data_IF_067474563712
#
_entry.id   IF_067474563712
#
_cell.length_a   1.000
_cell.length_b   1.000
_cell.length_c   1.000
_cell.angle_alpha   90.00
_cell.angle_beta   90.00
_cell.angle_gamma   90.00
#
_symmetry.space_group_name_H-M   'P 1'
#
loop_
_entity.id
_entity.type
_entity.pdbx_description
1 polymer ?
#
# COMPACT_ATOMS: atom_id res chain seq x y z
N UNK A 1 3.94 -13.49 6.56
CA UNK A 1 2.47 -12.16 6.40
C UNK A 1 2.63 -10.86 5.53
N UNK A 2 1.61 -10.37 4.99
CA UNK A 2 1.68 -9.57 3.86
C UNK A 2 0.06 -8.79 4.72
N UNK A 3 0.81 -7.53 4.80
CA UNK A 3 -0.23 -6.75 4.69
C UNK A 3 -0.54 -5.47 3.39
N UNK A 4 -2.10 -5.80 3.04
CA UNK A 4 -2.18 -5.27 1.46
C UNK A 4 -2.92 -3.67 2.50
N UNK A 5 -2.45 -2.39 2.60
CA UNK A 5 -2.92 -1.48 2.54
C UNK A 5 -3.74 -0.99 1.52
N UNK A 6 -4.99 -0.78 1.27
CA UNK A 6 -5.40 0.27 0.70
C UNK A 6 -6.03 1.80 0.70
N UNK A 7 -5.16 2.55 0.36
CA UNK A 7 -5.34 3.38 1.05
C UNK A 7 -6.08 4.54 0.53
N UNK A 8 -7.66 4.10 0.34
CA UNK A 8 -8.73 4.78 0.01
C UNK A 8 -9.74 4.87 0.88
N UNK A 9 -10.55 5.59 0.81
CA UNK A 9 -11.70 5.93 1.32
C UNK A 9 -12.96 5.60 0.95
N UNK A 10 -12.94 5.20 -0.41
CA UNK A 10 -13.84 4.70 -1.50
C UNK A 10 -14.58 3.24 -1.01
N UNK A 11 -15.98 3.40 -1.66
CA UNK A 11 -17.31 2.67 -0.72
C UNK A 11 -16.49 1.07 -0.92
N UNK A 12 -16.92 -0.04 -0.26
CA UNK A 12 -16.53 -1.46 -0.83
C UNK A 12 -17.17 -1.31 -2.62
N UNK A 13 -16.49 -2.58 -3.18
CA UNK A 13 -16.54 -2.88 -3.94
C UNK A 13 -16.39 -1.83 -5.47
N UNK A 14 -15.49 -0.82 -5.17
CA UNK A 14 -14.64 -0.07 -5.83
C UNK A 14 -12.95 -0.73 -6.87
N UNK A 15 -12.35 -0.45 -7.77
CA UNK A 15 -11.32 -0.44 -8.41
C UNK A 15 -10.07 -1.00 -7.52
N UNK A 16 -10.07 -0.55 -6.25
CA UNK A 16 -9.30 -0.59 -5.12
C UNK A 16 -9.28 -1.29 -4.02
N UNK A 17 -10.67 -2.34 -3.70
CA UNK A 17 -11.16 -3.47 -3.33
C UNK A 17 -10.97 -4.45 -4.11
N UNK A 18 -11.51 -4.48 -5.32
CA UNK A 18 -11.15 -5.58 -6.39
C UNK A 18 -9.74 -6.13 -6.70
N UNK A 19 -8.72 -4.97 -6.93
CA UNK A 19 -7.08 -4.91 -6.78
C UNK A 19 -6.82 -5.59 -5.81
N UNK A 20 -7.18 -4.92 -4.44
CA UNK A 20 -6.93 -5.65 -3.24
C UNK A 20 -7.39 -6.89 -2.57
N UNK A 21 -8.48 -7.40 -3.09
CA UNK A 21 -9.24 -9.02 -3.16
C UNK A 21 -8.93 -9.60 -4.12
N UNK A 22 -8.15 -10.00 -5.39
CA UNK A 22 -7.09 -10.78 -6.32
C UNK A 22 -6.31 -10.60 -5.69
N UNK A 23 -5.27 -9.59 -5.56
CA UNK A 23 -3.95 -9.84 -4.71
C UNK A 23 -3.70 -10.80 -3.17
N UNK A 24 -4.89 -10.42 -2.23
CA UNK A 24 -5.52 -11.55 -1.17
C UNK A 24 -5.08 -12.80 -1.89
N UNK A 25 -6.06 -13.21 -2.33
CA UNK A 25 -5.87 -14.35 -2.99
C UNK A 25 -5.05 -15.08 -3.85
N UNK A 26 -4.64 -14.73 -4.35
CA UNK A 26 -3.15 -14.58 -5.63
C UNK A 26 -2.17 -15.05 -3.91
N UNK A 27 -1.87 -14.32 -3.73
CA UNK A 27 -0.65 -14.37 -2.10
C UNK A 27 -1.42 -15.62 -1.15
N UNK A 28 -2.32 -16.11 -1.00
CA UNK A 28 -3.10 -16.96 -0.36
C UNK A 28 -2.41 -18.40 -0.85
N UNK A 29 -2.89 -18.09 -2.28
CA UNK A 29 -2.33 -19.65 -2.76
C UNK A 29 -0.82 -19.48 -3.25
N UNK A 30 0.11 -18.47 -3.14
CA UNK A 30 1.60 -18.51 -2.71
C UNK A 30 1.99 -18.85 -1.30
N UNK A 31 1.25 -19.61 -0.57
CA UNK A 31 1.05 -19.93 0.49
C UNK A 31 1.66 -18.63 1.58
N UNK A 32 1.29 -17.67 1.32
CA UNK A 32 1.34 -16.48 2.30
C UNK A 32 0.02 -16.10 3.28
N UNK A 33 0.18 -15.23 4.19
CA UNK A 33 -0.55 -15.00 5.24
C UNK A 33 -1.18 -13.46 4.61
N UNK A 34 -2.11 -13.18 3.92
CA UNK A 34 -2.16 -11.54 3.49
C UNK A 34 -3.50 -11.33 4.72
N UNK A 35 -3.79 -10.04 5.14
CA UNK A 35 -4.66 -9.27 5.73
C UNK A 35 -4.58 -8.13 4.89
N UNK A 36 -5.90 -7.42 4.67
CA UNK A 36 -6.06 -6.33 3.81
C UNK A 36 -6.78 -5.14 5.13
N UNK A 37 -5.53 -4.20 5.23
CA UNK A 37 -6.18 -2.79 6.01
C UNK A 37 -6.92 -1.74 5.22
N UNK A 38 -7.86 -1.98 4.88
CA UNK A 38 -8.98 -0.54 4.21
C UNK A 38 -9.45 0.65 5.33
N UNK A 39 -8.46 1.26 4.37
CA UNK A 39 -8.42 2.92 5.20
C UNK A 39 -9.96 3.31 5.65
N UNK A 40 -11.14 2.99 4.51
CA UNK A 40 -12.05 3.35 4.72
C UNK A 40 -12.98 2.53 5.92
N UNK A 41 -12.30 1.63 6.63
CA UNK A 41 -13.14 0.84 7.79
C UNK A 41 -12.76 1.35 9.32
N UNK A 42 -11.48 2.38 8.96
CA UNK A 42 -11.08 3.01 10.40
C UNK A 42 -11.18 4.71 10.15
N UNK A 43 -11.58 5.02 11.43
CA UNK A 43 -11.94 6.57 11.60
C UNK A 43 -10.61 7.20 11.90
N UNK A 44 -9.55 7.33 11.08
CA UNK A 44 -8.21 7.35 11.13
C UNK A 44 -8.57 9.89 10.64
N UNK A 45 -8.16 10.37 12.27
CA UNK A 45 -8.47 11.72 12.04
C UNK A 45 -7.63 12.59 11.26
N UNK A 46 -7.73 13.86 10.79
CA UNK A 46 -6.59 14.35 10.52
C UNK A 46 -4.91 14.16 11.81
N UNK A 47 -4.13 14.13 10.89
CA UNK A 47 -3.11 14.24 11.80
C UNK A 47 -2.68 15.51 12.07
N UNK A 48 -2.18 16.10 13.69
CA UNK A 48 -2.15 17.14 14.30
C UNK A 48 -0.88 16.86 15.19
N UNK A 49 0.14 17.36 15.18
CA UNK A 49 1.20 17.47 15.84
C UNK A 49 0.67 17.59 17.47
N UNK A 50 -0.18 18.56 17.76
CA UNK A 50 -0.66 19.29 19.11
C UNK A 50 -1.58 18.06 19.62
N UNK A 51 -1.83 16.84 19.56
CA UNK A 51 -2.65 15.75 20.22
C UNK A 51 -3.00 15.49 21.81
N UNK A 52 -3.77 15.55 21.95
CA UNK A 52 -4.03 15.30 23.38
C UNK A 52 -3.96 14.07 24.11
N UNK A 53 -5.10 13.11 23.37
CA UNK A 53 -5.14 11.37 23.44
C UNK A 53 -4.97 10.91 21.80
N UNK A 54 -3.83 9.52 21.92
CA UNK A 54 -4.16 9.04 20.73
C UNK A 54 -5.29 8.12 20.33
N UNK A 55 -5.79 8.52 19.25
CA UNK A 55 -7.42 8.19 19.01
C UNK A 55 -6.91 6.34 19.00
N UNK A 56 -8.00 5.26 19.10
CA UNK A 56 -7.56 3.72 19.46
C UNK A 56 -7.73 3.16 17.84
N UNK A 57 -8.70 4.28 16.76
CA UNK A 57 -7.95 3.78 15.20
C UNK A 57 -6.62 3.72 15.08
N UNK A 58 -5.93 4.83 14.99
CA UNK A 58 -4.73 5.04 14.80
C UNK A 58 -3.70 4.04 15.57
N UNK A 59 -3.96 3.58 16.61
CA UNK A 59 -3.10 2.58 18.00
C UNK A 59 -3.23 1.59 17.07
N UNK A 60 -4.31 0.88 16.44
CA UNK A 60 -4.94 -0.07 15.79
C UNK A 60 -3.79 -0.29 14.47
N UNK A 61 -3.75 1.19 13.66
CA UNK A 61 -3.12 0.98 12.58
C UNK A 61 -1.32 0.77 13.19
N UNK A 62 -1.28 1.55 13.57
CA UNK A 62 -0.09 1.54 14.32
C UNK A 62 0.75 -0.17 14.24
N UNK A 63 -0.37 -0.80 15.43
CA UNK A 63 -0.17 -1.98 15.38
C UNK A 63 -0.10 -3.30 14.04
N UNK A 64 -1.04 -3.05 12.90
CA UNK A 64 -0.97 -3.73 12.19
C UNK A 64 0.01 -3.37 11.15
N UNK A 65 0.43 -1.94 11.24
CA UNK A 65 1.70 -1.40 10.38
C UNK A 65 2.91 -2.02 10.40
N UNK A 66 2.95 -2.30 12.06
CA UNK A 66 4.24 -2.78 12.42
C UNK A 66 4.69 -4.45 12.24
N UNK A 67 3.16 -4.99 12.70
CA UNK A 67 2.99 -6.48 12.80
C UNK A 67 3.27 -7.05 11.97
N UNK A 68 3.30 -6.35 10.32
CA UNK A 68 3.66 -6.92 9.11
C UNK A 68 5.25 -6.47 8.35
N UNK A 69 5.75 -7.46 8.04
CA UNK A 69 7.15 -6.86 7.57
C UNK A 69 7.00 -6.71 5.76
N UNK A 70 6.15 -7.04 4.95
CA UNK A 70 6.04 -6.78 3.70
C UNK A 70 4.81 -6.57 3.43
N UNK A 71 5.04 -5.29 2.84
CA UNK A 71 3.41 -4.47 3.00
C UNK A 71 2.75 -4.38 0.97
N UNK A 72 2.15 -4.13 0.60
CA UNK A 72 1.43 -3.92 -1.23
C UNK A 72 0.95 -2.49 -0.63
N UNK A 73 1.38 -1.62 -1.11
CA UNK A 73 0.08 -0.06 -1.10
C UNK A 73 -0.34 -0.11 -2.20
N UNK A 74 -1.46 0.64 -2.02
CA UNK A 74 -2.89 0.90 -3.52
C UNK A 74 -3.43 2.19 -2.85
N UNK A 75 -2.73 3.01 -4.31
CA UNK A 75 -3.16 4.57 -4.13
C UNK A 75 -3.58 4.63 -5.40
N UNK A 76 -4.98 5.16 -5.80
CA UNK A 76 -5.54 6.41 -6.89
C UNK A 76 -4.13 7.22 -6.91
N UNK A 77 -4.11 7.82 -8.22
CA UNK A 77 -3.62 9.03 -8.48
C UNK A 77 -4.45 9.96 -8.37
N UNK A 78 -4.50 11.19 -7.57
CA UNK A 78 -4.44 12.11 -7.76
C UNK A 78 -3.63 13.68 -7.76
N UNK A 79 -4.23 14.20 -8.39
CA UNK A 79 -2.90 15.44 -9.00
C UNK A 79 -1.52 15.27 -8.77
N UNK A 80 -0.87 14.10 -9.17
CA UNK A 80 0.61 13.64 -9.44
C UNK A 80 0.87 12.87 -8.17
N UNK A 81 0.04 12.59 -7.07
CA UNK A 81 0.54 11.96 -5.68
C UNK A 81 -0.58 10.98 -5.46
N UNK A 82 -0.20 10.55 -4.23
CA UNK A 82 -1.14 9.58 -3.34
C UNK A 82 -2.08 10.22 -3.24
N UNK A 83 -3.52 9.23 -2.54
CA UNK A 83 -4.37 10.18 -2.47
C UNK A 83 -4.56 11.30 -0.89
N UNK A 84 -4.78 12.17 -0.77
CA UNK A 84 -4.96 12.64 0.73
C UNK A 84 -5.05 11.95 1.93
N UNK A 85 -5.96 11.21 1.78
CA UNK A 85 -6.42 10.27 3.21
C UNK A 85 -5.25 9.41 3.10
N UNK A 86 -4.58 8.74 2.50
CA UNK A 86 -3.27 7.59 3.09
C UNK A 86 -2.32 8.13 3.26
N UNK A 87 -1.94 9.60 2.34
CA UNK A 87 -0.70 10.52 3.03
C UNK A 87 -1.05 10.88 4.58
N UNK A 88 -2.53 11.24 5.28
CA UNK A 88 -2.81 11.84 6.32
C UNK A 88 -2.58 10.31 7.15
N UNK A 89 -3.40 9.04 7.18
CA UNK A 89 -2.42 7.88 7.73
C UNK A 89 -1.22 7.61 8.21
N UNK A 90 -0.64 7.46 6.90
CA UNK A 90 1.08 6.90 6.96
C UNK A 90 1.60 8.90 7.93
N UNK A 91 0.89 9.67 8.15
CA UNK A 91 1.83 11.05 8.83
C UNK A 91 1.44 10.25 10.38
N UNK A 92 0.85 10.00 10.85
CA UNK A 92 0.27 9.31 12.26
C UNK A 92 1.83 8.39 12.76
N UNK A 93 2.14 7.45 11.41
CA UNK A 93 3.24 6.91 11.75
C UNK A 93 4.69 7.89 12.67
N UNK A 94 4.71 8.96 12.73
CA UNK A 94 5.48 9.72 13.70
C UNK A 94 5.19 9.67 15.24
N UNK A 95 4.61 9.05 15.51
CA UNK A 95 4.29 8.07 17.13
C UNK A 95 5.33 6.87 17.40
N UNK A 96 5.88 6.37 15.96
CA UNK A 96 6.68 5.74 16.46
C UNK A 96 8.02 6.29 16.52
N UNK A 97 8.54 7.25 16.61
CA UNK A 97 9.53 7.75 15.63
C UNK A 97 10.78 7.45 17.03
N UNK A 98 10.27 7.49 18.21
CA UNK A 98 10.95 7.24 19.36
C UNK A 98 11.31 5.85 19.56
N UNK A 99 10.64 4.28 18.87
CA UNK A 99 10.64 3.37 18.85
C UNK A 99 12.20 2.69 18.54
N UNK A 100 12.27 1.74 18.95
CA UNK A 100 13.58 0.75 18.51
C UNK A 100 13.90 0.42 17.13
N UNK A 101 12.84 0.67 16.30
CA UNK A 101 12.78 0.41 14.81
C UNK A 101 10.84 1.42 14.65
N UNK A 102 11.85 2.79 14.41
CA UNK A 102 10.96 3.52 14.27
C UNK A 102 10.40 3.69 12.36
N UNK A 103 9.22 4.04 12.54
CA UNK A 103 8.41 3.96 10.91
C UNK A 103 8.14 2.60 11.29
N UNK A 104 8.58 2.35 9.64
CA UNK A 104 8.39 1.39 8.71
C UNK A 104 9.97 0.50 8.65
N UNK A 105 10.65 0.67 9.31
CA UNK A 105 12.48 0.55 9.46
C UNK A 105 12.37 -0.97 9.08
N UNK A 106 13.52 -1.51 7.76
CA UNK A 106 13.58 -3.12 7.64
C UNK A 106 12.46 -3.88 6.45
N UNK A 107 10.87 -2.69 6.60
CA UNK A 107 10.08 -3.56 5.58
C UNK A 107 10.50 -3.17 4.35
N UNK A 108 9.60 -4.16 3.64
CA UNK A 108 9.75 -4.38 2.11
C UNK A 108 8.22 -3.82 1.55
N UNK A 109 8.38 -3.07 0.83
CA UNK A 109 6.43 -2.31 0.31
C UNK A 109 6.63 -2.24 -1.10
N UNK A 110 5.80 -2.91 -1.38
CA UNK A 110 5.33 -3.04 -2.61
C UNK A 110 4.35 -1.53 -3.24
N UNK A 111 4.51 -1.66 -4.43
CA UNK A 111 3.56 0.08 -4.76
C UNK A 111 2.60 -0.25 -6.20
N UNK A 112 1.64 -0.25 -5.98
CA UNK A 112 0.41 -0.22 -6.84
C UNK A 112 -0.10 1.58 -6.97
N UNK A 113 -0.34 1.76 -8.27
CA UNK A 113 -0.81 3.37 -8.00
C UNK A 113 -1.99 3.17 -9.63
N UNK A 114 -2.90 3.49 -9.41
CA UNK A 114 -3.67 3.82 -10.73
C UNK A 114 -4.06 5.04 -10.79
N UNK A 115 -4.60 5.56 -12.19
CA UNK A 115 -4.89 6.90 -12.31
C UNK A 115 -5.53 6.91 -14.36
N UNK A 116 -6.10 7.99 -14.58
CA UNK A 116 -6.38 8.07 -16.22
C UNK A 116 -4.92 8.21 -16.51
N UNK A 117 -4.81 7.42 -18.09
CA UNK A 117 -3.87 8.00 -18.73
C UNK A 117 -2.71 7.51 -18.28
N UNK A 118 -1.17 7.99 -18.80
CA UNK A 118 -0.12 7.44 -18.38
C UNK A 118 0.51 7.93 -16.97
N UNK A 119 0.02 8.44 -16.30
CA UNK A 119 0.63 9.51 -15.74
C UNK A 119 0.63 8.51 -13.92
N UNK A 120 -0.12 6.90 -14.03
CA UNK A 120 0.16 6.65 -12.73
C UNK A 120 1.69 6.18 -11.93
N UNK A 121 2.28 6.64 -12.98
CA UNK A 121 4.08 6.59 -12.82
C UNK A 121 4.25 7.96 -11.71
N UNK A 122 3.69 8.72 -12.28
CA UNK A 122 4.46 9.80 -10.77
C UNK A 122 3.92 9.45 -9.55
N UNK A 123 2.16 8.98 -9.49
CA UNK A 123 2.05 8.50 -8.25
C UNK A 123 3.08 7.32 -7.24
N UNK A 124 3.72 6.56 -8.27
CA UNK A 124 4.51 5.57 -7.73
C UNK A 124 5.66 6.20 -7.52
N UNK A 125 6.18 7.25 -8.20
CA UNK A 125 7.51 8.02 -7.56
C UNK A 125 7.09 9.34 -6.70
N UNK A 126 5.78 9.73 -6.12
CA UNK A 126 5.32 9.98 -4.81
C UNK A 126 5.47 9.23 -3.63
N UNK A 127 4.90 7.94 -4.33
CA UNK A 127 5.00 6.75 -3.00
C UNK A 127 6.61 6.70 -2.77
N UNK A 128 7.37 6.51 -3.47
CA UNK A 128 8.98 6.06 -2.95
C UNK A 128 9.23 6.51 -2.44
N UNK A 129 9.20 8.08 -2.68
CA UNK A 129 9.77 9.05 -1.92
C UNK A 129 9.17 9.39 -0.24
N UNK A 130 7.64 8.48 0.17
CA UNK A 130 7.11 8.72 1.72
C UNK A 130 7.68 7.43 2.06
N UNK A 131 7.97 6.07 1.43
CA UNK A 131 8.46 4.95 1.91
C UNK A 131 9.67 4.90 2.03
N UNK A 132 10.57 5.82 1.70
CA UNK A 132 12.25 6.12 1.86
C UNK A 132 12.17 7.10 3.30
N UNK A 133 11.33 7.90 3.02
CA UNK A 133 11.02 8.82 4.21
C UNK A 133 10.68 8.50 5.34
N UNK A 134 9.52 6.91 5.42
CA UNK A 134 9.53 6.63 6.87
C UNK A 134 10.44 4.46 6.34
N UNK A 135 11.71 5.12 6.45
CA UNK A 135 12.72 4.04 6.39
C UNK A 135 12.69 2.37 5.75
N UNK A 136 11.49 2.48 5.02
CA UNK A 136 11.39 1.04 4.33
C UNK A 136 11.76 1.14 3.11
N UNK A 137 11.82 -0.12 2.60
CA UNK A 137 12.92 -0.43 1.16
C UNK A 137 11.68 -0.65 0.18
N UNK A 138 11.36 0.34 -0.80
CA UNK A 138 10.77 0.35 -2.14
C UNK A 138 11.07 -0.95 -2.79
N UNK A 139 9.94 -2.08 -3.13
CA UNK A 139 10.64 -2.87 -4.20
C UNK A 139 10.64 -2.54 -5.55
N UNK A 140 11.67 -2.75 -6.07
CA UNK A 140 12.13 -1.88 -7.30
C UNK A 140 10.93 -2.33 -8.28
N UNK A 141 10.30 -2.93 -8.47
CA UNK A 141 9.10 -3.51 -9.59
C UNK A 141 8.06 -2.85 -8.51
N UNK A 142 7.42 -2.04 -9.50
CA UNK A 142 5.78 -1.55 -9.56
C UNK A 142 5.09 -1.73 -10.47
N UNK A 143 3.83 -1.09 -10.10
CA UNK A 143 2.78 -1.54 -11.20
C UNK A 143 1.76 -0.21 -11.18
N UNK A 144 2.30 0.88 -11.77
CA UNK A 144 1.48 1.56 -13.02
C UNK A 144 0.04 1.25 -13.41
N UNK A 145 -0.83 2.00 -13.34
CA UNK A 145 -2.02 1.62 -13.60
C UNK A 145 -2.64 2.31 -14.43
N UNK A 146 -2.68 2.15 -16.03
CA UNK A 146 -3.53 3.18 -16.53
C UNK A 146 -4.95 2.62 -16.88
N UNK A 147 -5.89 2.57 -15.92
CA UNK A 147 -7.76 2.52 -15.76
C UNK A 147 -8.09 1.97 -16.77
N UNK A 148 -8.02 2.75 -18.24
CA UNK A 148 -8.67 2.64 -18.88
C UNK A 148 -8.47 0.88 -19.89
N UNK A 149 -7.19 0.48 -19.34
CA UNK A 149 -6.79 -0.92 -19.45
C UNK A 149 -6.50 -2.07 -18.77
N UNK A 150 -7.30 -1.70 -17.34
CA UNK A 150 -7.00 -2.48 -16.50
C UNK A 150 -8.25 -3.68 -16.45
N UNK A 151 -9.05 -3.33 -17.03
CA UNK A 151 -10.22 -4.50 -17.28
C UNK A 151 -10.18 -4.62 -19.05
N UNK A 152 -10.65 -6.01 -19.44
CA UNK A 152 -11.06 -6.52 -20.24
C UNK A 152 -12.36 -7.17 -19.83
N UNK A 153 -13.74 -6.74 -20.88
CA UNK A 153 -15.37 -7.03 -20.01
C UNK A 153 -15.21 -7.40 -18.42
N UNK A 154 -15.29 -8.21 -18.10
CA UNK A 154 -16.04 -8.34 -16.78
C UNK A 154 -14.53 -8.65 -15.62
N UNK A 155 -13.19 -8.45 -16.41
CA UNK A 155 -12.18 -9.15 -15.28
C UNK A 155 -11.20 -8.25 -15.24
N UNK A 156 -10.07 -8.38 -14.45
CA UNK A 156 -8.80 -7.76 -15.05
C UNK A 156 -8.16 -8.40 -16.04
N UNK A 157 -7.29 -7.73 -16.96
CA UNK A 157 -6.60 -7.21 -18.29
C UNK A 157 -5.91 -8.83 -17.54
N UNK A 158 -5.39 -9.20 -18.89
CA UNK A 158 -4.23 -10.34 -18.62
C UNK A 158 -2.74 -9.45 -18.16
N UNK A 159 -3.08 -8.56 -19.31
CA UNK A 159 -1.43 -7.93 -18.75
C UNK A 159 -1.75 -7.23 -17.31
N UNK A 160 -2.29 -7.08 -16.64
CA UNK A 160 -3.22 -6.18 -15.08
C UNK A 160 -2.53 -7.88 -14.13
N UNK A 161 -3.13 -8.51 -14.46
CA UNK A 161 -3.56 -9.88 -13.60
C UNK A 161 -1.77 -10.29 -13.84
N UNK A 162 -1.05 -10.83 -15.04
CA UNK A 162 0.22 -10.91 -14.84
C UNK A 162 1.22 -10.10 -13.82
N UNK A 163 0.99 -8.64 -13.90
CA UNK A 163 1.64 -7.43 -13.10
C UNK A 163 1.35 -7.87 -11.78
N UNK A 164 0.05 -8.13 -11.32
CA UNK A 164 -0.08 -8.30 -9.98
C UNK A 164 0.53 -9.42 -9.41
N UNK A 165 0.48 -10.91 -10.29
CA UNK A 165 1.21 -11.94 -9.71
C UNK A 165 2.39 -11.54 -9.26
N UNK A 166 3.20 -10.90 -10.68
CA UNK A 166 4.54 -11.07 -10.71
C UNK A 166 4.71 -9.87 -9.04
N UNK A 167 4.03 -9.26 -8.75
CA UNK A 167 4.67 -8.17 -7.99
C UNK A 167 4.63 -8.73 -6.68
N UNK A 168 3.26 -9.92 -6.50
CA UNK A 168 3.34 -10.16 -5.48
C UNK A 168 4.05 -11.72 -5.13
N UNK A 169 4.78 -12.20 -6.44
CA UNK A 169 6.37 -12.78 -6.11
C UNK A 169 6.95 -12.58 -5.67
N UNK A 170 7.90 -11.33 -6.37
CA UNK A 170 8.73 -10.56 -5.97
C UNK A 170 8.73 -9.78 -4.87
N UNK A 171 7.53 -9.36 -4.01
CA UNK A 171 7.60 -9.44 -2.56
C UNK A 171 7.91 -10.22 -1.84
N UNK A 172 7.33 -11.45 -2.04
CA UNK A 172 7.60 -12.78 -1.28
C UNK A 172 9.06 -13.58 -1.29
N UNK A 173 9.70 -12.76 -2.28
CA UNK A 173 10.66 -13.74 -2.60
C UNK A 173 12.00 -12.70 -3.39
N UNK A 174 11.90 -11.53 -2.34
CA UNK A 174 13.56 -10.15 -2.86
C UNK A 174 14.83 -10.97 -2.63
N UNK A 175 15.22 -11.92 -3.62
CA UNK A 175 16.55 -11.97 -3.94
C UNK A 175 17.62 -10.59 -3.82
N UNK A 176 17.85 -10.45 -1.86
CA UNK A 176 18.84 -9.38 -1.85
C UNK A 176 19.56 -9.75 -1.71
N UNK A 177 20.97 -10.25 -2.70
CA UNK A 177 22.62 -10.52 -2.62
C UNK A 177 23.00 -9.57 -1.87
N UNK A 178 23.43 -9.34 -0.83
CA UNK A 178 24.62 -8.85 0.08
C UNK A 178 25.90 -9.26 -0.47
N UNK A 179 26.37 -8.66 -1.20
CA UNK A 179 27.79 -8.80 -1.57
C UNK A 179 28.65 -8.25 -1.01
#
# INVERSE_FOLDING_TARGET
>A
KVLIFNGTLNKPNDTSQEIANYLKEYLLQLGATPVIFNLSEYDIPFFEEDFSEVPDSVTKMLQVFKEYDRHIWLSPLYHGGMVGAMKNCLDWLILSSNDENPYLTHKIIALICWGYGANASTGIDSLRNVVATLRAWALPYSVPIAREYLYEEDRFSIIYEEKFQRISELLLQPKISIL
#
